data_IF_480731292766
#
_entry.id   IF_480731292766
#
_cell.length_a   1.000
_cell.length_b   1.000
_cell.length_c   1.000
_cell.angle_alpha   90.00
_cell.angle_beta   90.00
_cell.angle_gamma   90.00
#
_symmetry.space_group_name_H-M   'P 1'
#
loop_
_entity.id
_entity.type
_entity.pdbx_description
1 polymer ?
#
# COMPACT_ATOMS: atom_id res chain seq x y z
N UNK A 1 13.22 8.00 17.09
CA UNK A 1 11.81 7.18 17.50
C UNK A 1 10.69 8.02 16.56
N UNK A 2 9.62 7.39 16.28
CA UNK A 2 8.61 8.07 15.05
C UNK A 2 7.20 7.33 15.92
N UNK A 3 6.10 7.88 16.22
CA UNK A 3 5.21 6.67 16.94
C UNK A 3 4.14 7.44 16.09
N UNK A 4 3.27 6.37 15.34
CA UNK A 4 2.07 6.00 14.86
C UNK A 4 0.78 5.83 15.54
N UNK A 5 -0.03 6.64 16.03
CA UNK A 5 -0.98 6.16 16.78
C UNK A 5 -2.31 6.26 16.01
N UNK A 6 -3.58 5.21 16.26
CA UNK A 6 -4.58 5.57 15.85
C UNK A 6 -5.47 6.38 15.50
N UNK A 7 -6.15 6.53 14.26
CA UNK A 7 -6.51 8.04 14.08
C UNK A 7 -7.88 8.18 14.93
N UNK A 8 -7.72 8.97 15.65
CA UNK A 8 -9.21 9.12 16.57
C UNK A 8 -10.60 9.40 15.72
N UNK A 9 -10.22 9.52 14.64
CA UNK A 9 -11.53 9.57 13.84
C UNK A 9 -12.83 8.32 14.04
N UNK A 10 -11.98 7.30 13.86
CA UNK A 10 -12.61 6.15 14.13
C UNK A 10 -13.16 5.88 15.20
N UNK A 11 -12.73 6.55 16.67
CA UNK A 11 -13.50 6.23 17.88
C UNK A 11 -14.88 7.55 17.83
N UNK A 12 -14.62 8.75 17.38
CA UNK A 12 -15.97 9.60 17.35
C UNK A 12 -16.94 9.46 16.23
N UNK A 13 -16.45 8.09 14.90
CA UNK A 13 -17.14 7.44 14.05
C UNK A 13 -18.05 6.70 14.92
N UNK A 14 -17.63 5.93 15.47
CA UNK A 14 -18.23 4.57 16.19
C UNK A 14 -18.80 5.07 17.25
N UNK A 15 -18.67 6.25 17.95
CA UNK A 15 -20.03 6.88 18.78
C UNK A 15 -20.95 7.66 18.42
N UNK A 16 -21.09 7.79 17.50
CA UNK A 16 -21.89 8.20 16.27
C UNK A 16 -22.55 7.32 15.88
N UNK A 17 -21.99 6.12 15.19
CA UNK A 17 -22.62 4.52 14.55
C UNK A 17 -23.77 4.15 16.08
N UNK A 18 -22.97 4.18 17.54
CA UNK A 18 -23.72 4.02 18.36
C UNK A 18 -25.15 4.48 18.72
N UNK A 19 -24.59 6.09 18.52
CA UNK A 19 -26.45 6.83 18.39
C UNK A 19 -26.97 6.54 17.76
N UNK A 20 -26.77 6.49 16.34
CA UNK A 20 -27.44 6.49 15.58
C UNK A 20 -27.99 4.86 15.55
N UNK A 21 -27.90 4.17 15.93
CA UNK A 21 -28.72 2.50 16.25
C UNK A 21 -29.21 2.66 17.34
N UNK A 22 -28.69 3.61 18.54
CA UNK A 22 -29.87 3.69 19.66
C UNK A 22 -31.52 4.40 19.38
N UNK A 23 -30.41 5.28 18.71
CA UNK A 23 -31.85 6.36 17.75
C UNK A 23 -32.96 5.45 16.89
N UNK A 24 -32.20 4.68 16.13
CA UNK A 24 -33.06 3.97 15.10
C UNK A 24 -33.72 2.61 15.98
N UNK A 25 -32.84 1.68 16.79
CA UNK A 25 -33.94 0.76 17.61
C UNK A 25 -34.36 1.75 18.28
N UNK A 26 -34.90 2.46 18.89
CA UNK A 26 -35.87 3.29 19.65
C UNK A 26 -37.16 3.38 19.19
N UNK A 27 -37.27 4.12 17.17
CA UNK A 27 -37.78 4.15 16.50
C UNK A 27 -38.33 2.73 16.02
N UNK A 28 -37.60 1.87 16.30
CA UNK A 28 -37.70 0.13 15.50
C UNK A 28 -38.99 -0.24 16.85
N UNK A 29 -38.83 0.11 18.02
CA UNK A 29 -39.58 -0.56 18.69
C UNK A 29 -41.07 0.50 19.19
N UNK A 30 -40.85 1.80 18.86
CA UNK A 30 -42.47 2.16 18.32
C UNK A 30 -43.41 2.41 17.76
N UNK A 31 -42.41 2.73 16.59
CA UNK A 31 -43.38 3.03 15.45
C UNK A 31 -43.47 1.57 14.27
N UNK A 32 -42.27 0.55 14.10
CA UNK A 32 -42.05 -0.39 12.56
C UNK A 32 -41.11 -1.25 13.65
N UNK A 33 -41.02 -2.85 13.51
CA UNK A 33 -39.84 -3.26 13.63
C UNK A 33 -38.87 -3.78 12.40
N UNK A 34 -39.56 -2.81 11.35
CA UNK A 34 -38.37 -3.19 10.30
C UNK A 34 -37.03 -1.78 10.44
N UNK A 35 -37.49 -1.36 11.64
CA UNK A 35 -35.92 -0.52 11.73
C UNK A 35 -34.78 -1.75 12.39
N UNK A 36 -35.48 -2.67 12.70
CA UNK A 36 -33.92 -3.06 13.59
C UNK A 36 -33.22 -4.03 13.10
N UNK A 37 -33.30 -4.24 11.53
CA UNK A 37 -32.65 -4.40 11.06
C UNK A 37 -31.26 -3.55 10.93
N UNK A 38 -31.72 -2.39 11.00
CA UNK A 38 -31.06 -1.21 10.17
C UNK A 38 -30.24 -0.79 11.53
N UNK A 39 -31.01 -0.72 12.78
CA UNK A 39 -30.27 -0.76 14.38
C UNK A 39 -29.10 -1.28 14.65
N UNK A 40 -29.40 -2.85 14.00
CA UNK A 40 -28.40 -4.28 14.23
C UNK A 40 -27.14 -3.68 13.52
N UNK A 41 -27.24 -3.15 12.22
CA UNK A 41 -26.55 -2.95 11.32
C UNK A 41 -25.33 -1.94 11.49
N UNK A 42 -25.99 -0.66 12.20
CA UNK A 42 -25.27 0.59 12.67
C UNK A 42 -24.65 -0.10 14.35
N UNK A 43 -24.57 -1.24 14.65
CA UNK A 43 -23.95 -1.66 16.21
C UNK A 43 -22.86 -2.27 15.65
N UNK A 44 -23.24 -2.83 14.30
CA UNK A 44 -22.04 -3.54 13.84
C UNK A 44 -20.95 -3.07 13.37
N UNK A 45 -21.32 -2.12 12.89
CA UNK A 45 -20.33 -0.69 12.05
C UNK A 45 -19.50 -0.49 13.26
N UNK A 46 -20.18 0.38 14.50
CA UNK A 46 -20.03 0.83 15.11
C UNK A 46 -18.99 -0.25 16.31
N UNK A 47 -19.49 -1.53 16.41
CA UNK A 47 -18.37 -2.28 17.04
C UNK A 47 -16.93 -2.20 16.42
N UNK A 48 -16.74 -3.04 14.58
CA UNK A 48 -15.69 -2.31 13.83
C UNK A 48 -14.80 -1.37 13.36
N UNK A 49 -15.56 -0.08 13.91
CA UNK A 49 -14.86 1.05 13.88
C UNK A 49 -14.13 1.16 15.50
N UNK A 50 -14.86 0.54 16.67
CA UNK A 50 -14.24 0.67 17.92
C UNK A 50 -12.87 -0.54 17.75
N UNK A 51 -12.92 -1.38 17.06
CA UNK A 51 -11.82 -2.67 16.59
C UNK A 51 -10.88 -1.89 16.12
N UNK A 52 -11.03 -1.27 15.25
CA UNK A 52 -9.82 -0.39 14.65
C UNK A 52 -9.84 0.84 15.38
N UNK A 53 -10.49 1.53 16.56
CA UNK A 53 -9.71 2.46 17.22
C UNK A 53 -8.96 2.59 18.51
N UNK A 54 -9.35 1.57 18.77
CA UNK A 54 -8.66 0.60 19.89
C UNK A 54 -7.35 0.01 19.83
N UNK A 55 -6.61 0.11 18.33
CA UNK A 55 -5.63 -0.64 17.79
C UNK A 55 -4.01 0.16 18.50
N UNK A 56 -3.39 -0.85 18.75
CA UNK A 56 -2.31 -0.82 19.67
C UNK A 56 -1.03 0.35 19.04
N UNK A 57 -0.95 1.75 19.41
CA UNK A 57 0.15 2.31 18.91
C UNK A 57 1.52 1.32 18.65
N UNK A 58 2.04 2.23 17.32
CA UNK A 58 3.09 0.94 16.45
C UNK A 58 4.27 2.76 17.01
N UNK A 59 5.23 1.97 17.12
CA UNK A 59 6.80 2.67 17.19
C UNK A 59 7.48 2.54 16.34
N UNK A 60 8.47 3.25 16.07
CA UNK A 60 9.61 2.92 14.64
C UNK A 60 10.43 3.50 15.59
N UNK A 61 11.55 2.89 16.24
CA UNK A 61 12.93 2.69 17.14
C UNK A 61 14.22 2.54 15.78
N UNK A 62 15.10 3.15 16.21
CA UNK A 62 16.17 2.50 15.07
C UNK A 62 16.55 1.06 15.37
N UNK A 63 16.54 0.58 16.25
CA UNK A 63 16.82 -0.99 16.92
C UNK A 63 15.82 -2.31 16.58
N UNK A 64 14.18 -1.52 16.85
CA UNK A 64 13.25 -2.52 16.88
C UNK A 64 12.01 -1.53 16.54
N UNK A 65 11.06 -2.08 16.10
CA UNK A 65 9.39 -2.05 16.02
C UNK A 65 8.75 -2.37 17.36
N UNK A 66 7.76 -1.08 17.67
CA UNK A 66 7.21 -1.71 18.96
C UNK A 66 6.02 -1.76 18.77
N UNK A 67 4.81 -2.85 18.87
CA UNK A 67 3.54 -2.95 18.53
C UNK A 67 2.89 -3.01 20.19
N UNK A 68 2.28 -1.81 20.24
CA UNK A 68 1.56 -1.73 22.19
C UNK A 68 2.98 -2.36 22.70
N UNK A 69 2.82 -3.59 23.32
CA UNK A 69 3.53 -3.71 24.16
C UNK A 69 4.41 -5.15 23.62
N UNK A 70 4.84 -5.34 22.70
CA UNK A 70 5.59 -6.00 21.68
C UNK A 70 6.50 -5.56 21.29
N UNK A 71 7.83 -5.77 21.26
CA UNK A 71 9.13 -5.25 20.84
C UNK A 71 9.79 -6.30 19.58
N UNK A 72 10.05 -6.04 18.74
CA UNK A 72 10.42 -6.77 17.58
C UNK A 72 11.49 -6.44 17.21
N UNK A 73 12.79 -6.89 17.37
CA UNK A 73 14.44 -6.58 16.57
C UNK A 73 14.02 -6.48 14.97
N UNK A 74 14.67 -5.83 14.44
CA UNK A 74 14.52 -5.03 12.95
C UNK A 74 15.03 -6.46 12.25
N UNK A 75 16.42 -7.14 13.07
CA UNK A 75 17.15 -8.65 12.61
C UNK A 75 16.04 -9.87 12.87
N UNK A 76 14.88 -9.86 13.60
CA UNK A 76 13.85 -11.04 13.77
C UNK A 76 12.75 -10.83 12.28
N UNK A 77 12.95 -9.67 11.71
CA UNK A 77 11.87 -9.71 10.54
C UNK A 77 12.55 -10.51 9.30
N UNK A 78 12.14 -11.27 9.07
CA UNK A 78 12.20 -11.76 7.49
C UNK A 78 12.07 -11.66 6.42
N UNK A 79 10.64 -10.69 6.54
CA UNK A 79 9.50 -10.85 5.51
C UNK A 79 8.56 -9.76 5.73
N UNK A 80 8.27 -9.11 4.89
CA UNK A 80 7.22 -7.82 5.44
C UNK A 80 6.14 -7.67 3.83
N UNK A 81 5.05 -8.31 3.70
CA UNK A 81 4.45 -8.10 2.86
C UNK A 81 3.17 -7.42 3.16
N UNK A 82 2.82 -6.66 1.98
CA UNK A 82 2.00 -5.82 1.97
C UNK A 82 0.48 -6.76 1.41
N UNK A 83 -0.37 -6.25 1.92
CA UNK A 83 -1.85 -7.01 1.54
C UNK A 83 -2.70 -6.12 0.97
N UNK A 84 -1.93 -5.53 -0.13
CA UNK A 84 -3.19 -4.47 -0.93
C UNK A 84 -3.60 -3.05 -0.35
N UNK A 85 -4.03 -2.96 0.95
CA UNK A 85 -5.00 -2.16 1.63
C UNK A 85 -3.82 -1.19 2.02
N UNK A 86 -4.21 0.13 1.43
CA UNK A 86 -2.88 1.28 2.07
C UNK A 86 -3.64 1.57 3.35
N UNK A 87 -5.14 2.25 3.26
CA UNK A 87 -5.86 3.10 4.54
C UNK A 87 -7.26 1.94 4.40
N UNK A 88 -7.43 1.44 5.91
CA UNK A 88 -6.49 1.13 6.86
C UNK A 88 -5.02 0.00 6.49
N UNK A 89 -3.71 0.48 7.14
CA UNK A 89 -2.66 -0.32 6.18
C UNK A 89 -2.33 -1.50 6.81
N UNK A 90 -2.26 -2.48 6.38
CA UNK A 90 -2.45 -3.95 6.66
C UNK A 90 -0.96 -4.16 5.72
N UNK A 91 -0.44 -4.75 6.75
CA UNK A 91 1.17 -5.70 6.52
C UNK A 91 1.17 -7.20 7.38
N UNK A 92 1.65 -7.78 6.28
CA UNK A 92 2.05 -9.51 6.68
C UNK A 92 3.33 -9.13 7.64
N UNK A 93 4.17 -9.30 8.50
CA UNK A 93 5.54 -9.61 9.28
C UNK A 93 5.18 -10.96 8.82
N UNK A 94 6.76 -11.54 8.78
CA UNK A 94 7.35 -12.74 9.08
C UNK A 94 8.31 -12.77 9.60
N UNK A 95 8.67 -13.35 10.74
CA UNK A 95 9.68 -13.62 11.68
C UNK A 95 10.71 -14.78 11.39
N UNK A 96 12.10 -14.70 11.47
CA UNK A 96 13.16 -16.10 11.69
C UNK A 96 12.62 -17.39 12.43
N UNK A 97 11.35 -16.60 13.54
CA UNK A 97 11.06 -18.14 13.86
C UNK A 97 9.71 -18.46 13.42
N UNK A 98 9.51 -18.40 11.93
CA UNK A 98 8.29 -18.31 11.02
C UNK A 98 7.20 -17.96 11.95
N UNK A 99 7.01 -17.18 12.86
CA UNK A 99 5.64 -16.35 13.62
C UNK A 99 5.02 -15.48 12.83
N UNK A 100 4.00 -15.09 12.63
CA UNK A 100 3.09 -14.20 11.61
C UNK A 100 2.34 -13.14 12.47
N UNK A 101 2.71 -12.30 11.92
CA UNK A 101 2.49 -11.33 12.81
C UNK A 101 1.28 -9.99 11.96
N UNK A 102 -0.01 -10.01 11.91
CA UNK A 102 -0.64 -8.88 11.24
C UNK A 102 -0.73 -7.70 11.75
N UNK A 103 0.15 -6.82 11.27
CA UNK A 103 0.30 -5.34 11.64
C UNK A 103 -0.81 -4.30 10.98
N UNK A 104 -2.00 -4.13 11.55
CA UNK A 104 -3.20 -3.42 11.30
C UNK A 104 -3.28 -1.94 12.00
N UNK A 105 -3.00 -1.17 10.99
CA UNK A 105 -2.74 0.42 11.59
C UNK A 105 -3.80 1.33 10.31
N UNK A 106 -5.10 1.59 11.24
CA UNK A 106 -6.43 2.51 10.71
C UNK A 106 -5.81 3.91 11.31
N UNK A 107 -4.39 4.50 10.12
CA UNK A 107 -4.24 5.59 9.62
C UNK A 107 -4.79 6.69 8.94
N UNK A 108 -4.55 7.51 8.56
CA UNK A 108 -4.89 8.28 7.26
C UNK A 108 -3.53 8.24 6.04
N UNK A 109 -4.12 8.15 4.99
CA UNK A 109 -3.43 7.47 4.02
C UNK A 109 -1.61 8.11 3.83
N UNK A 110 -1.46 9.40 4.17
CA UNK A 110 -0.22 10.24 4.60
C UNK A 110 0.66 9.35 5.66
N UNK A 111 -0.08 9.13 6.73
CA UNK A 111 0.29 8.17 7.64
C UNK A 111 1.11 6.71 7.90
N UNK A 112 -0.09 6.72 7.14
CA UNK A 112 0.32 4.95 6.40
C UNK A 112 1.44 4.57 5.27
N UNK A 113 1.19 5.46 4.26
CA UNK A 113 2.87 5.66 3.72
C UNK A 113 3.72 6.01 4.36
N UNK A 114 3.79 7.23 5.19
CA UNK A 114 5.24 7.53 5.82
C UNK A 114 5.34 6.09 6.60
N UNK A 115 4.21 5.52 7.52
CA UNK A 115 4.81 3.99 8.26
C UNK A 115 5.18 2.84 7.47
N UNK A 116 4.82 2.94 6.52
CA UNK A 116 5.33 1.39 5.28
C UNK A 116 6.82 1.76 5.09
N UNK A 117 6.79 3.11 4.72
CA UNK A 117 8.44 3.65 4.07
C UNK A 117 9.49 3.61 5.09
N UNK A 118 9.31 4.19 6.58
CA UNK A 118 9.73 3.41 7.72
C UNK A 118 10.16 2.03 7.73
N UNK A 119 9.53 1.70 8.19
CA UNK A 119 9.26 -0.18 8.08
C UNK A 119 9.84 -0.76 6.96
N UNK A 120 9.74 -0.02 5.69
CA UNK A 120 10.85 -0.33 4.58
C UNK A 120 12.34 -0.13 4.54
N UNK A 121 12.45 0.84 4.95
CA UNK A 121 13.74 1.61 5.27
C UNK A 121 14.38 0.40 6.57
N UNK A 122 13.72 0.32 7.56
CA UNK A 122 14.70 -0.01 8.81
C UNK A 122 14.72 -1.56 8.50
N UNK A 123 14.18 -2.21 7.75
CA UNK A 123 13.79 -4.01 7.49
C UNK A 123 14.74 -4.54 6.36
N UNK A 124 16.14 -4.12 6.89
CA UNK A 124 17.42 -3.91 5.84
C UNK A 124 17.92 -5.48 5.69
N UNK A 125 17.42 -6.51 6.28
CA UNK A 125 17.74 -8.06 6.16
C UNK A 125 16.75 -8.55 5.80
N UNK A 126 15.19 -8.25 5.59
CA UNK A 126 13.94 -8.69 5.31
C UNK A 126 13.88 -8.80 3.82
N UNK A 127 12.96 -9.59 3.32
CA UNK A 127 12.41 -9.68 2.04
C UNK A 127 11.22 -8.86 1.93
N UNK A 128 10.89 -7.77 1.02
CA UNK A 128 10.05 -6.80 0.90
C UNK A 128 9.13 -6.94 -0.36
N UNK A 129 7.85 -7.54 0.17
CA UNK A 129 7.00 -8.00 -0.88
C UNK A 129 7.40 -8.88 -1.49
N UNK A 130 8.25 -10.10 -1.17
CA UNK A 130 9.34 -10.68 -1.80
C UNK A 130 10.69 -10.42 -2.55
N UNK A 131 10.97 -9.47 -2.83
CA UNK A 131 12.19 -9.09 -2.80
C UNK A 131 13.35 -8.67 -2.20
N UNK A 132 14.72 -9.08 -2.48
CA UNK A 132 15.25 -8.49 -1.30
C UNK A 132 15.63 -7.32 -0.97
N UNK A 133 16.10 -6.54 0.33
CA UNK A 133 16.12 -4.83 0.61
C UNK A 133 17.17 -4.12 -0.80
N UNK A 134 18.25 -5.01 -1.04
CA UNK A 134 19.13 -4.27 -1.94
C UNK A 134 18.47 -4.00 -3.24
N UNK A 135 17.73 -4.90 -3.79
CA UNK A 135 17.20 -4.91 -5.15
C UNK A 135 16.31 -3.84 -5.10
N UNK A 136 15.08 -3.84 -3.73
CA UNK A 136 14.29 -2.99 -3.46
C UNK A 136 14.74 -1.46 -3.55
N UNK A 137 15.50 -1.34 -2.85
CA UNK A 137 15.94 -0.18 -3.37
C UNK A 137 17.06 0.34 -4.62
N UNK A 138 17.20 -0.37 -5.47
CA UNK A 138 18.30 -0.26 -6.67
C UNK A 138 19.59 -0.02 -6.27
N UNK A 139 20.30 -0.63 -4.96
CA UNK A 139 21.47 -0.76 -4.39
C UNK A 139 22.21 -1.52 -5.00
N UNK A 140 22.01 -2.51 -6.04
CA UNK A 140 22.47 -3.29 -7.18
C UNK A 140 23.30 -2.68 -7.49
N UNK A 141 23.22 -1.59 -7.74
CA UNK A 141 24.05 -0.35 -8.79
C UNK A 141 25.93 0.09 -7.91
N UNK A 142 26.17 -0.82 -7.09
CA UNK A 142 27.85 -0.14 -6.91
C UNK A 142 28.36 -0.07 -7.98
N UNK A 143 29.09 1.18 -8.32
CA UNK A 143 29.91 1.07 -9.52
C UNK A 143 31.30 0.18 -9.24
N UNK A 144 30.85 -1.62 -10.23
CA UNK A 144 31.95 -2.02 -10.40
C UNK A 144 30.97 -3.56 -10.52
N UNK A 145 29.52 -3.53 -10.15
CA UNK A 145 29.24 -4.94 -10.20
C UNK A 145 28.78 -4.75 -12.32
N UNK A 146 29.73 -5.13 -13.13
CA UNK A 146 29.75 -5.79 -14.11
C UNK A 146 28.09 -5.07 -14.77
N UNK A 147 27.09 -4.50 -15.10
CA UNK A 147 25.95 -4.29 -15.91
C UNK A 147 25.94 -5.70 -16.50
N UNK A 148 25.13 -6.71 -16.10
CA UNK A 148 24.38 -7.72 -16.64
C UNK A 148 23.29 -7.05 -17.04
N UNK A 149 22.91 -7.17 -18.32
CA UNK A 149 21.94 -6.76 -18.86
C UNK A 149 21.03 -6.80 -18.42
N UNK A 150 20.03 -6.60 -17.35
CA UNK A 150 19.16 -7.24 -17.42
C UNK A 150 18.04 -7.23 -18.82
N UNK A 151 18.39 -8.48 -19.07
CA UNK A 151 17.82 -8.52 -20.58
C UNK A 151 16.48 -7.79 -20.48
N UNK A 152 15.58 -6.81 -21.07
CA UNK A 152 14.61 -6.41 -21.14
C UNK A 152 13.34 -7.39 -21.18
N UNK A 153 12.62 -7.65 -20.27
CA UNK A 153 11.54 -8.84 -20.04
C UNK A 153 11.42 -9.46 -21.14
N UNK A 154 11.46 -10.37 -21.55
CA UNK A 154 11.43 -11.08 -23.03
C UNK A 154 9.85 -10.23 -23.57
N UNK A 155 10.17 -9.28 -24.46
CA UNK A 155 9.38 -8.64 -25.29
C UNK A 155 9.07 -9.99 -25.94
N UNK A 156 7.24 -10.20 -25.50
CA UNK A 156 6.67 -11.18 -26.15
C UNK A 156 6.78 -10.53 -27.82
N UNK A 157 7.23 -11.34 -28.98
CA UNK A 157 6.90 -10.95 -29.86
C UNK A 157 5.37 -10.86 -30.48
N UNK A 158 4.68 -9.83 -29.95
CA UNK A 158 3.58 -9.57 -29.87
C UNK A 158 3.10 -9.76 -31.68
N UNK A 159 4.18 -8.65 -32.51
CA UNK A 159 3.97 -9.05 -33.64
C UNK A 159 4.63 -9.70 -34.67
N UNK A 160 4.51 -10.41 -35.64
CA UNK A 160 4.90 -11.23 -36.39
C UNK A 160 6.43 -10.35 -36.98
N UNK A 161 7.43 -10.86 -37.47
CA UNK A 161 8.40 -10.25 -38.26
C UNK A 161 8.02 -9.39 -39.34
N UNK A 162 6.91 -9.95 -40.13
CA UNK A 162 6.43 -9.15 -41.22
C UNK A 162 5.50 -8.00 -40.86
N UNK A 163 5.15 -7.74 -39.52
CA UNK A 163 4.33 -6.43 -39.11
C UNK A 163 5.31 -5.94 -38.37
N UNK A 164 6.73 -5.64 -38.42
CA UNK A 164 7.53 -5.29 -37.77
C UNK A 164 8.49 -4.25 -38.58
N UNK A 165 8.17 -4.90 -40.01
CA UNK A 165 9.06 -4.56 -40.96
C UNK A 165 8.08 -3.51 -41.91
N UNK A 166 6.57 -3.49 -41.35
CA UNK A 166 5.77 -2.44 -42.22
C UNK A 166 5.37 -1.78 -40.90
N UNK A 167 5.85 -1.54 -39.80
CA UNK A 167 5.95 -1.03 -38.56
C UNK A 167 6.82 0.41 -39.06
N UNK A 168 7.84 0.17 -38.78
CA UNK A 168 9.28 0.65 -39.49
C UNK A 168 8.78 1.42 -40.32
N UNK A 169 8.42 1.33 -41.56
CA UNK A 169 8.29 1.87 -42.49
C UNK A 169 6.96 2.59 -42.42
N UNK A 170 5.72 2.89 -42.39
CA UNK A 170 4.95 3.15 -41.51
C UNK A 170 5.91 4.81 -40.79
N UNK A 171 6.70 4.37 -39.71
CA UNK A 171 7.21 5.18 -38.89
C UNK A 171 8.31 6.31 -39.37
N UNK A 172 8.97 5.34 -40.55
CA UNK A 172 9.60 6.26 -41.32
C UNK A 172 8.87 7.30 -42.22
N UNK A 173 7.87 6.92 -42.69
CA UNK A 173 6.96 8.11 -43.12
C UNK A 173 6.47 9.25 -42.90
N UNK A 174 5.69 8.67 -41.20
CA UNK A 174 5.83 9.63 -40.22
C UNK A 174 6.85 10.64 -40.42
N UNK A 175 8.21 10.39 -40.18
CA UNK A 175 8.90 11.58 -39.98
C UNK A 175 9.29 12.14 -40.72
N UNK A 176 9.55 11.35 -42.07
CA UNK A 176 9.38 12.46 -43.02
C UNK A 176 8.23 13.53 -43.50
N UNK A 177 7.31 13.06 -43.54
CA UNK A 177 5.67 14.49 -43.20
C UNK A 177 6.48 14.86 -42.44
N UNK A 178 6.45 14.68 -41.06
CA UNK A 178 6.83 15.62 -39.69
C UNK A 178 7.80 16.61 -40.33
N UNK A 179 8.78 16.09 -40.18
CA UNK A 179 9.86 17.19 -41.09
C UNK A 179 9.47 17.98 -42.20
N UNK A 180 8.65 17.81 -43.30
CA UNK A 180 8.19 18.75 -44.27
C UNK A 180 7.37 20.06 -43.74
N UNK A 181 6.85 19.67 -42.81
CA UNK A 181 6.09 21.00 -42.16
C UNK A 181 6.94 21.80 -41.63
N UNK A 182 7.98 21.48 -40.81
CA UNK A 182 8.68 22.40 -40.43
C UNK A 182 9.75 23.44 -40.91
N UNK A 183 9.64 23.08 -42.33
CA UNK A 183 10.01 23.82 -42.85
C UNK A 183 9.44 24.68 -44.41
N UNK A 184 8.65 24.72 -44.19
CA UNK A 184 7.39 25.50 -44.61
C UNK A 184 6.86 26.62 -43.46
N UNK A 185 7.13 26.67 -42.17
CA UNK A 185 7.53 27.94 -41.25
C UNK A 185 8.42 29.08 -41.51
N UNK A 186 9.36 28.64 -41.90
CA UNK A 186 10.39 29.28 -41.87
C UNK A 186 10.72 30.51 -43.00
N UNK A 187 9.52 30.56 -44.21
CA UNK A 187 10.03 31.22 -44.94
C UNK A 187 8.67 31.84 -45.55
N UNK A 188 7.79 32.36 -44.94
CA UNK A 188 7.24 33.29 -44.76
C UNK A 188 7.39 34.61 -43.88
#
# INVERSE_FOLDING_TARGET
MTRYSPAQRYFWLGAAAVVLGGLVGFLGRGWSPVFLPAAFLFLLTAAALFVMGFRPTIEVNEGYLSIGKRHIPWMDIRRLDRTGWISPLILRLTLYDDSRILLIYPGDLDSCNSLLRHLRRFSTDALIDGIPYRQYWGELLAPGAERKQIQPPLRYKVLRPEDEAEVERLYQRLKTVGNLDQKSTDEN
#
